data_IF_207063679845
#
_entry.id   IF_207063679845
#
_cell.length_a   1.000
_cell.length_b   1.000
_cell.length_c   1.000
_cell.angle_alpha   90.00
_cell.angle_beta   90.00
_cell.angle_gamma   90.00
#
_symmetry.space_group_name_H-M   'P 1'
#
loop_
_entity.id
_entity.type
_entity.pdbx_description
1 polymer ?
#
# COMPACT_ATOMS: atom_id res chain seq x y z
N UNK A 1 9.14 25.48 -28.23
CA UNK A 1 8.88 24.36 -29.28
C UNK A 1 8.35 23.26 -28.47
N UNK A 2 6.87 23.29 -28.24
CA UNK A 2 6.15 21.96 -27.37
C UNK A 2 6.57 20.50 -28.21
N UNK A 3 7.47 20.19 -27.64
CA UNK A 3 7.97 19.25 -28.43
C UNK A 3 7.00 17.82 -27.60
N UNK A 4 5.87 17.37 -28.55
CA UNK A 4 4.97 16.62 -28.57
C UNK A 4 5.65 15.37 -28.15
N UNK A 5 6.21 14.80 -26.62
CA UNK A 5 6.97 13.50 -26.30
C UNK A 5 5.77 12.59 -27.07
N UNK A 6 5.80 11.84 -27.92
CA UNK A 6 5.60 11.13 -28.72
C UNK A 6 5.56 9.49 -27.43
N UNK A 7 3.96 9.59 -27.06
CA UNK A 7 3.80 8.62 -26.02
C UNK A 7 3.98 7.21 -26.63
N UNK A 8 5.03 6.14 -26.26
CA UNK A 8 5.21 4.78 -26.63
C UNK A 8 4.61 4.50 -26.35
N UNK A 9 3.22 3.67 -27.08
CA UNK A 9 2.59 2.26 -26.34
C UNK A 9 3.51 1.40 -25.63
N UNK A 10 4.49 1.55 -25.21
CA UNK A 10 5.03 0.89 -23.87
C UNK A 10 5.41 1.89 -22.81
N UNK A 11 5.27 3.04 -22.85
CA UNK A 11 5.17 4.24 -21.26
C UNK A 11 3.36 3.64 -21.31
N UNK A 12 1.99 3.80 -22.02
CA UNK A 12 0.81 3.71 -22.02
C UNK A 12 0.48 2.26 -20.87
N UNK A 13 1.03 1.06 -21.90
CA UNK A 13 1.31 -0.18 -21.42
C UNK A 13 1.71 -0.46 -20.01
N UNK A 14 3.18 0.02 -20.08
CA UNK A 14 4.08 -0.01 -18.25
C UNK A 14 3.10 1.08 -17.84
N UNK A 15 2.51 2.07 -17.18
CA UNK A 15 2.16 2.45 -16.32
C UNK A 15 0.24 1.95 -16.05
N UNK A 16 -0.45 1.13 -17.24
CA UNK A 16 -1.38 0.90 -16.59
C UNK A 16 -1.19 -0.39 -16.12
N UNK A 17 -0.45 -1.25 -16.34
CA UNK A 17 0.30 -2.51 -15.85
C UNK A 17 0.29 -2.02 -14.21
N UNK A 18 1.44 -0.99 -14.18
CA UNK A 18 2.09 -0.36 -13.13
C UNK A 18 0.96 -0.06 -12.04
N UNK A 19 -0.04 0.48 -12.29
CA UNK A 19 -0.71 1.29 -11.88
C UNK A 19 -2.31 0.03 -10.92
N UNK A 20 -1.95 -1.28 -12.26
CA UNK A 20 -2.66 -2.33 -11.86
C UNK A 20 -2.39 -3.02 -10.94
N UNK A 21 -0.77 -3.61 -11.29
CA UNK A 21 -0.04 -4.19 -10.31
C UNK A 21 0.18 -3.69 -9.07
N UNK A 22 0.15 -2.23 -9.02
CA UNK A 22 -0.05 -1.97 -6.81
C UNK A 22 -1.14 -1.85 -6.43
N UNK A 23 -2.44 -1.62 -7.02
CA UNK A 23 -3.56 -1.73 -6.85
C UNK A 23 -4.23 -3.19 -6.09
N UNK A 24 -3.88 -3.89 -7.12
CA UNK A 24 -4.12 -5.51 -6.88
C UNK A 24 -3.21 -6.02 -5.86
N UNK A 25 -2.15 -5.75 -5.36
CA UNK A 25 -1.02 -5.90 -4.53
C UNK A 25 -1.99 -5.39 -3.02
N UNK A 26 -1.57 -4.07 -3.42
CA UNK A 26 -1.93 -3.08 -1.70
C UNK A 26 -3.06 -3.12 -1.24
N UNK A 27 -4.22 -3.53 -2.10
CA UNK A 27 -5.67 -3.84 -1.87
C UNK A 27 -6.44 -4.89 -1.07
N UNK A 28 -5.44 -6.17 -1.85
CA UNK A 28 -5.11 -7.38 -1.11
C UNK A 28 -4.76 -7.26 0.97
N UNK A 29 -3.66 -6.63 0.47
CA UNK A 29 -2.92 -6.67 1.90
C UNK A 29 -3.63 -5.88 2.77
N UNK A 30 -4.71 -5.06 2.21
CA UNK A 30 -5.21 -3.88 3.53
C UNK A 30 -6.54 -3.93 3.32
N UNK A 31 -7.04 -4.27 2.30
CA UNK A 31 -8.61 -4.27 2.35
C UNK A 31 -8.97 -5.68 2.66
N UNK A 32 -8.17 -6.51 2.20
CA UNK A 32 -9.16 -7.73 2.02
C UNK A 32 -9.16 -8.51 3.88
N UNK A 33 -8.89 -8.19 4.96
CA UNK A 33 -9.29 -8.15 5.96
C UNK A 33 -10.42 -7.43 6.64
N UNK A 34 -10.67 -6.30 5.97
CA UNK A 34 -11.81 -5.51 6.26
C UNK A 34 -13.05 -6.30 5.36
N UNK A 35 -12.87 -6.77 3.85
CA UNK A 35 -14.27 -6.87 3.25
C UNK A 35 -14.84 -8.28 3.63
N UNK A 36 -13.36 -9.43 4.19
CA UNK A 36 -13.22 -10.78 4.67
C UNK A 36 -14.43 -10.28 5.82
N UNK A 37 -14.19 -9.65 6.96
CA UNK A 37 -15.04 -9.53 8.19
C UNK A 37 -16.46 -9.00 7.75
N UNK A 38 -16.70 -8.04 7.19
CA UNK A 38 -17.95 -7.31 6.46
C UNK A 38 -18.71 -8.25 5.51
N UNK A 39 -17.91 -9.60 4.94
CA UNK A 39 -18.84 -10.20 3.95
C UNK A 39 -20.13 -10.42 3.67
N UNK A 40 -20.15 -10.82 5.42
CA UNK A 40 -21.98 -11.31 5.93
C UNK A 40 -22.87 -10.14 6.21
N UNK A 41 -22.25 -8.79 6.59
CA UNK A 41 -22.90 -7.74 7.00
C UNK A 41 -23.30 -7.00 6.35
N UNK A 42 -22.39 -6.23 4.79
CA UNK A 42 -22.56 -5.29 4.41
C UNK A 42 -22.33 -6.01 2.40
N UNK A 43 -23.43 -5.33 1.69
CA UNK A 43 -23.21 -5.16 0.13
C UNK A 43 -21.82 -4.94 -0.05
N UNK A 44 -21.02 -5.64 -1.55
CA UNK A 44 -19.69 -5.33 -1.37
C UNK A 44 -19.65 -4.12 -2.13
N UNK A 45 -20.60 -3.89 -3.12
CA UNK A 45 -21.09 -2.33 -4.06
C UNK A 45 -20.60 -1.04 -2.65
N UNK A 46 -21.62 -1.46 -1.35
CA UNK A 46 -20.89 -0.60 -0.57
C UNK A 46 -19.69 -0.24 -0.28
N UNK A 47 -19.22 -1.64 0.05
CA UNK A 47 -17.98 -1.37 0.75
C UNK A 47 -16.90 -0.93 -0.50
N UNK A 48 -17.07 -1.08 -1.50
CA UNK A 48 -16.54 -0.44 -2.47
C UNK A 48 -16.85 0.86 -2.67
N UNK A 49 -17.96 1.30 -2.80
CA UNK A 49 -17.96 2.93 -2.83
C UNK A 49 -17.04 3.36 -1.88
N UNK A 50 -17.57 2.97 -0.45
CA UNK A 50 -16.62 3.60 0.70
C UNK A 50 -15.32 3.67 0.12
N UNK A 51 -14.49 2.63 -0.46
CA UNK A 51 -13.04 2.28 -0.66
C UNK A 51 -12.65 3.47 -1.41
N UNK A 52 -13.03 3.39 -2.50
CA UNK A 52 -13.42 4.66 -3.83
C UNK A 52 -13.41 5.63 -3.30
N UNK A 53 -14.37 6.09 -2.62
CA UNK A 53 -14.59 7.46 -2.11
C UNK A 53 -13.40 8.10 -1.05
N UNK A 54 -13.39 7.35 -0.41
CA UNK A 54 -12.07 7.74 0.95
C UNK A 54 -10.79 8.50 -0.42
N UNK A 55 -10.30 7.21 -1.17
CA UNK A 55 -9.42 6.94 -2.02
C UNK A 55 -9.46 7.96 -2.79
N UNK A 56 -10.41 8.61 -3.44
CA UNK A 56 -10.59 9.65 -4.57
C UNK A 56 -10.24 11.18 -3.65
N UNK A 57 -11.05 10.82 -2.49
CA UNK A 57 -10.75 12.01 -1.32
C UNK A 57 -9.47 12.14 -1.01
N UNK A 58 -8.77 11.03 -0.64
CA UNK A 58 -7.64 11.63 -0.56
C UNK A 58 -6.44 12.16 -1.61
N UNK A 59 -6.68 11.65 -2.75
CA UNK A 59 -5.99 11.98 -3.68
C UNK A 59 -6.48 13.31 -4.30
N UNK A 60 -7.70 14.07 -4.40
CA UNK A 60 -8.13 15.29 -4.23
C UNK A 60 -7.77 16.72 -3.28
N UNK A 61 -7.64 15.56 -2.14
CA UNK A 61 -7.32 17.06 -1.25
C UNK A 61 -5.48 16.92 -1.40
N UNK A 62 -4.75 15.84 -1.87
CA UNK A 62 -3.46 16.00 -1.95
C UNK A 62 -3.36 16.64 -3.11
N UNK A 63 -3.94 16.86 -4.36
CA UNK A 63 -3.89 17.72 -5.43
C UNK A 63 -3.96 19.57 -5.41
N UNK A 64 -5.09 19.69 -4.03
CA UNK A 64 -6.02 20.77 -3.51
C UNK A 64 -4.64 21.37 -2.94
N UNK A 65 -3.93 20.36 -2.10
CA UNK A 65 -3.00 21.11 -1.34
C UNK A 65 -1.66 20.94 -1.40
N UNK A 66 -1.24 20.61 -2.58
CA UNK A 66 0.00 20.49 -2.82
C UNK A 66 0.73 21.17 -4.39
N UNK A 67 -0.36 22.36 -4.27
CA UNK A 67 -0.21 22.80 -5.83
C UNK A 67 -0.14 21.76 -6.92
N UNK A 68 -1.45 20.90 -7.11
CA UNK A 68 -1.73 19.97 -8.29
C UNK A 68 -0.68 18.55 -8.34
N UNK A 69 0.07 18.41 -7.05
CA UNK A 69 0.78 17.27 -6.50
C UNK A 69 -0.17 16.53 -5.50
N UNK A 70 -0.66 15.13 -6.46
CA UNK A 70 -0.96 13.93 -5.25
C UNK A 70 -0.11 12.95 -4.60
N UNK A 71 1.15 13.25 -5.04
CA UNK A 71 2.00 12.73 -4.38
C UNK A 71 2.34 12.86 -3.42
N UNK A 72 2.19 13.70 -2.52
CA UNK A 72 2.21 14.72 -1.01
C UNK A 72 3.12 15.12 -1.09
N UNK A 73 4.59 15.83 -2.34
CA UNK A 73 6.06 15.92 -2.42
C UNK A 73 7.08 14.26 -2.01
N UNK A 74 6.08 12.89 -2.55
CA UNK A 74 7.37 11.88 -2.30
C UNK A 74 8.01 11.80 -3.68
N UNK A 75 7.17 12.20 -4.57
CA UNK A 75 8.25 12.21 -5.81
C UNK A 75 9.17 13.21 -6.35
N UNK A 76 8.79 14.64 -5.51
CA UNK A 76 9.45 15.78 -5.31
C UNK A 76 10.49 16.10 -4.12
N UNK A 77 11.13 15.28 -4.18
CA UNK A 77 12.17 15.00 -3.08
C UNK A 77 13.40 15.83 -3.81
N UNK A 78 13.81 16.98 -3.53
CA UNK A 78 15.50 17.69 -3.89
C UNK A 78 16.02 16.62 -3.89
N UNK A 79 16.66 16.02 -4.54
CA UNK A 79 17.71 15.31 -5.16
C UNK A 79 17.48 13.74 -4.83
N UNK A 80 16.81 13.21 -5.32
CA UNK A 80 15.78 12.41 -5.26
C UNK A 80 15.33 12.29 -6.75
N UNK A 81 15.10 12.82 -7.33
CA UNK A 81 14.08 12.54 -8.28
C UNK A 81 14.67 11.74 -9.85
N UNK A 82 13.45 11.28 -9.84
CA UNK A 82 13.11 9.95 -10.35
C UNK A 82 13.32 10.27 -12.12
N UNK A 83 14.49 10.51 -12.64
CA UNK A 83 14.62 10.98 -14.19
C UNK A 83 13.45 10.25 -15.19
N UNK A 84 12.69 11.14 -15.56
CA UNK A 84 12.58 10.26 -17.35
C UNK A 84 13.60 9.48 -17.95
N UNK A 85 13.16 7.65 -17.78
CA UNK A 85 14.44 7.35 -18.51
C UNK A 85 14.03 7.09 -20.44
N UNK A 86 14.73 7.85 -20.98
CA UNK A 86 15.01 8.50 -22.15
C UNK A 86 16.12 7.09 -22.72
N UNK A 87 15.80 6.22 -23.30
CA UNK A 87 14.14 5.89 -24.17
C UNK A 87 13.13 4.93 -23.09
N UNK A 88 11.88 4.78 -23.30
CA UNK A 88 10.88 3.93 -22.82
C UNK A 88 10.78 2.81 -23.69
N UNK A 89 11.54 2.26 -22.73
CA UNK A 89 11.72 0.84 -23.52
C UNK A 89 10.87 -0.34 -23.06
N UNK A 90 10.73 -1.60 -23.21
CA UNK A 90 10.15 -2.42 -23.15
C UNK A 90 10.10 -3.44 -21.49
N UNK A 91 11.86 -3.31 -21.64
CA UNK A 91 12.15 -3.76 -20.40
C UNK A 91 11.29 -3.43 -19.25
N UNK A 92 10.88 -1.52 -19.08
CA UNK A 92 10.63 -1.05 -18.40
C UNK A 92 8.92 -1.95 -18.01
N UNK A 93 8.57 -3.02 -18.45
CA UNK A 93 7.02 -3.58 -18.14
C UNK A 93 7.46 -4.71 -17.57
N UNK A 94 8.38 -4.96 -17.85
CA UNK A 94 8.81 -6.58 -16.49
C UNK A 94 8.85 -6.27 -15.33
N UNK A 95 9.08 -5.19 -14.61
CA UNK A 95 8.73 -5.00 -12.66
C UNK A 95 7.15 -5.19 -12.62
N UNK A 96 6.71 -3.99 -13.18
CA UNK A 96 5.11 -4.46 -13.19
C UNK A 96 4.51 -5.55 -13.47
N UNK A 97 4.95 -6.53 -14.75
CA UNK A 97 4.71 -7.61 -14.37
C UNK A 97 5.26 -8.84 -13.48
N UNK A 98 6.50 -8.67 -13.50
CA UNK A 98 6.80 -9.46 -11.85
C UNK A 98 5.99 -9.31 -10.53
N UNK A 99 5.60 -8.14 -10.51
CA UNK A 99 4.30 -8.12 -9.23
C UNK A 99 3.09 -8.48 -9.67
N UNK A 100 2.83 -8.41 -10.78
CA UNK A 100 1.02 -9.36 -11.08
C UNK A 100 1.72 -10.88 -10.48
N UNK A 101 2.61 -11.31 -11.06
CA UNK A 101 2.82 -12.62 -11.44
C UNK A 101 3.27 -13.10 -9.45
N UNK A 102 3.98 -12.44 -8.99
CA UNK A 102 4.26 -12.83 -7.79
C UNK A 102 2.93 -12.51 -6.73
N UNK A 103 1.76 -11.54 -6.91
CA UNK A 103 0.85 -11.23 -6.81
C UNK A 103 -0.23 -11.99 -6.50
N UNK A 104 -0.46 -12.67 -7.89
CA UNK A 104 -1.25 -14.01 -8.28
C UNK A 104 -0.80 -15.17 -7.45
N UNK A 105 0.47 -15.23 -7.06
CA UNK A 105 1.31 -15.96 -6.17
C UNK A 105 0.47 -16.49 -5.02
N UNK A 106 0.20 -15.25 -4.75
CA UNK A 106 -0.15 -14.68 -3.21
C UNK A 106 0.73 -14.23 -2.30
N UNK A 107 1.69 -14.28 -2.78
CA UNK A 107 3.12 -13.67 -1.87
C UNK A 107 3.24 -12.11 -1.84
N UNK A 108 2.93 -11.68 -0.20
CA UNK A 108 3.36 -10.33 -0.29
C UNK A 108 4.29 -9.55 -0.58
N UNK A 109 4.33 -8.82 -1.55
CA UNK A 109 5.61 -7.90 -2.27
C UNK A 109 5.71 -6.57 -1.79
N UNK A 110 6.57 -5.89 -1.81
CA UNK A 110 6.87 -4.70 -1.64
C UNK A 110 7.19 -4.14 -3.20
N UNK A 111 5.64 -3.24 -3.80
CA UNK A 111 5.42 -3.05 -4.86
C UNK A 111 6.62 -1.67 -5.05
N UNK A 112 6.78 -0.76 -4.18
CA UNK A 112 7.30 0.28 -4.37
C UNK A 112 8.70 -0.15 -4.19
N UNK A 113 9.54 -0.93 -3.50
CA UNK A 113 10.94 -1.31 -3.87
C UNK A 113 11.23 -2.02 -5.19
N UNK A 114 10.61 -2.86 -6.01
CA UNK A 114 10.28 -3.93 -7.00
C UNK A 114 10.32 -2.97 -7.61
N UNK A 115 9.32 -1.92 -8.44
CA UNK A 115 8.87 -0.86 -9.34
C UNK A 115 10.14 0.53 -9.41
N UNK A 116 10.77 0.50 -8.03
CA UNK A 116 11.24 2.04 -8.04
C UNK A 116 12.83 0.93 -8.49
N UNK A 117 13.05 0.11 -7.71
CA UNK A 117 14.52 0.19 -8.28
C UNK A 117 14.91 -0.31 -9.23
N UNK A 118 13.71 -0.99 -10.15
CA UNK A 118 13.88 -1.22 -11.70
C UNK A 118 13.98 0.04 -12.22
N UNK A 119 13.80 1.57 -12.16
CA UNK A 119 14.03 3.07 -12.81
C UNK A 119 15.43 3.09 -12.07
N UNK A 120 15.55 3.04 -11.13
CA UNK A 120 17.17 3.73 -10.41
C UNK A 120 17.99 1.98 -9.90
N UNK A 121 18.58 1.30 -10.99
CA UNK A 121 19.47 0.50 -10.34
C UNK A 121 20.20 0.90 -8.96
N UNK A 122 21.36 2.06 -9.48
CA UNK A 122 21.63 2.39 -8.32
C UNK A 122 20.97 2.58 -7.08
N UNK A 123 19.97 3.05 -6.80
CA UNK A 123 19.32 2.87 -5.19
C UNK A 123 18.93 2.07 -4.54
N UNK A 124 19.21 0.72 -5.39
CA UNK A 124 18.77 -0.42 -4.74
C UNK A 124 19.15 -0.60 -3.17
N UNK A 125 20.29 -0.31 -2.86
CA UNK A 125 20.85 -0.51 -1.37
C UNK A 125 20.04 0.75 -0.55
N UNK A 126 19.84 1.68 -0.77
CA UNK A 126 19.03 3.22 0.01
C UNK A 126 17.88 2.29 0.00
N UNK A 127 17.15 1.70 -0.92
CA UNK A 127 15.67 1.89 -1.04
C UNK A 127 15.21 0.19 -0.36
N UNK A 128 16.57 -0.59 -0.48
CA UNK A 128 16.25 -1.94 0.43
C UNK A 128 16.38 -1.59 1.67
N UNK A 129 17.25 -0.86 2.86
CA UNK A 129 17.46 -0.59 4.07
C UNK A 129 16.23 0.21 4.35
N UNK A 130 15.65 0.88 3.75
CA UNK A 130 14.82 1.79 4.42
C UNK A 130 13.64 1.05 3.93
N UNK A 131 12.96 -0.10 3.25
CA UNK A 131 12.11 -0.79 2.89
C UNK A 131 11.83 -2.17 4.05
N UNK A 132 13.27 -2.47 4.15
CA UNK A 132 13.31 -3.51 5.25
C UNK A 132 13.32 -2.86 6.90
N UNK A 133 13.97 -2.07 7.27
CA UNK A 133 13.55 -1.24 8.37
C UNK A 133 12.47 -0.95 8.79
N UNK A 134 11.70 -0.10 7.26
CA UNK A 134 10.29 0.02 7.60
C UNK A 134 9.37 -1.36 7.83
N UNK A 135 9.85 -2.86 7.42
CA UNK A 135 8.63 -3.52 7.76
C UNK A 135 9.31 -4.33 9.17
N UNK A 136 10.63 -4.25 9.88
CA UNK A 136 11.26 -4.37 11.33
C UNK A 136 10.53 -3.90 11.71
N UNK A 137 10.55 -2.35 12.15
CA UNK A 137 9.72 -1.32 12.89
C UNK A 137 8.24 -1.85 13.16
N UNK A 138 7.63 -2.02 12.13
CA UNK A 138 6.21 -2.42 11.98
C UNK A 138 5.87 -3.81 12.63
N UNK A 139 6.80 -4.44 12.01
CA UNK A 139 6.64 -5.73 12.70
C UNK A 139 7.04 -6.01 14.28
N UNK A 140 7.89 -5.20 14.93
CA UNK A 140 8.51 -4.81 16.60
C UNK A 140 7.01 -3.89 17.00
N UNK A 141 6.75 -3.43 16.51
CA UNK A 141 5.02 -2.22 16.80
C UNK A 141 3.83 -3.06 16.93
N UNK A 142 3.71 -3.98 16.01
CA UNK A 142 2.94 -5.00 15.97
C UNK A 142 2.60 -5.49 17.07
N UNK A 143 3.95 -6.33 17.35
CA UNK A 143 3.94 -7.33 18.46
C UNK A 143 4.10 -6.52 19.96
N UNK A 144 4.46 -5.27 19.89
CA UNK A 144 4.16 -4.67 21.71
C UNK A 144 2.83 -4.20 21.47
N UNK A 145 1.92 -3.87 20.36
CA UNK A 145 0.61 -3.38 20.49
C UNK A 145 -0.21 -4.26 20.94
N UNK A 146 0.02 -5.41 20.23
CA UNK A 146 -0.90 -7.02 20.58
C UNK A 146 -0.13 -7.77 22.06
N UNK A 147 1.03 -7.52 22.23
CA UNK A 147 1.28 -7.79 24.06
C UNK A 147 0.29 -7.05 24.92
N UNK A 148 0.50 -5.90 24.46
CA UNK A 148 -0.35 -4.88 25.18
C UNK A 148 -1.60 -4.95 25.49
N UNK A 149 -2.12 -4.82 24.39
CA UNK A 149 -3.35 -5.56 24.04
C UNK A 149 -3.61 -6.30 25.01
N UNK A 150 -3.44 -7.66 24.80
CA UNK A 150 -3.75 -8.86 25.08
C UNK A 150 -3.45 -9.01 27.16
N UNK A 151 -2.48 -8.05 27.34
CA UNK A 151 -2.07 -7.64 28.67
C UNK A 151 -3.22 -6.67 29.29
N UNK A 152 -4.11 -5.66 28.87
CA UNK A 152 -4.75 -4.91 29.45
C UNK A 152 -5.87 -6.23 29.21
N UNK A 153 -6.30 -6.74 28.15
CA UNK A 153 -7.46 -7.26 28.13
C UNK A 153 -7.66 -8.32 29.31
N UNK A 154 -6.46 -8.99 29.50
CA UNK A 154 -6.73 -10.20 30.60
C UNK A 154 -6.49 -9.24 31.98
N UNK A 155 -5.79 -7.94 32.59
CA UNK A 155 -5.90 -7.24 33.65
C UNK A 155 -7.75 -7.45 33.70
N UNK A 156 -8.17 -6.47 32.95
CA UNK A 156 -9.67 -6.20 32.35
C UNK A 156 -10.64 -7.74 33.10
N UNK A 157 -10.30 -8.18 32.39
CA UNK A 157 -11.14 -9.68 32.61
C UNK A 157 -10.67 -10.44 34.32
N UNK A 158 -9.85 -10.31 34.25
CA UNK A 158 -9.30 -11.07 35.73
C UNK A 158 -9.72 -9.82 36.91
N UNK A 159 -9.80 -8.85 36.72
CA UNK A 159 -10.54 -7.69 37.49
C UNK A 159 -11.85 -7.15 37.48
N UNK A 160 -12.27 -7.81 36.21
CA UNK A 160 -14.40 -8.14 36.69
C UNK A 160 -14.70 -9.64 36.93
N UNK A 161 -13.83 -10.57 36.80
CA UNK A 161 -13.81 -11.78 37.28
C UNK A 161 -14.15 -11.91 38.89
N UNK A 162 -12.96 -11.15 39.41
CA UNK A 162 -13.07 -10.85 41.08
C UNK A 162 -14.39 -9.96 41.74
N UNK A 163 -15.02 -9.27 40.97
CA UNK A 163 -16.35 -8.54 41.72
C UNK A 163 -17.70 -9.38 41.59
N UNK A 164 -17.30 -11.05 41.29
CA UNK A 164 -18.61 -11.52 41.15
C UNK A 164 -19.68 -11.34 40.35
N UNK A 165 -19.25 -10.87 39.42
CA UNK A 165 -20.76 -10.51 37.99
C UNK A 165 -20.20 -11.60 37.13
N UNK A 166 -20.97 -12.48 37.09
CA UNK A 166 -21.25 -13.53 36.17
C UNK A 166 -21.01 -12.89 34.33
N UNK A 167 -20.19 -13.32 33.48
CA UNK A 167 -20.31 -12.66 32.11
C UNK A 167 -21.54 -12.55 31.73
N UNK A 168 -21.94 -11.79 31.43
CA UNK A 168 -23.24 -11.22 30.59
C UNK A 168 -23.45 -12.01 29.25
N UNK A 169 -24.36 -13.28 28.79
CA UNK A 169 -24.73 -14.35 28.26
C UNK A 169 -24.34 -13.41 26.52
N UNK A 170 -24.14 -12.10 26.36
CA UNK A 170 -23.51 -11.93 24.90
C UNK A 170 -22.39 -11.90 24.36
N UNK A 171 -21.49 -12.88 24.71
CA UNK A 171 -19.95 -13.05 23.98
C UNK A 171 -20.26 -14.41 23.68
#
# INVERSE_FOLDING_TARGET
>A
MIGFMDVSIWMIVGFLLAAYSVVANDSLQTLGTYLSSNRKRTPKLVQMLFICTVTCGVLLLGWFLNNGDPTWGRLSVPGKEFPWPEPFTWVYVLPPLAVVALTQWGAPVSTSFLVLSSFMPANIGTLLSSSLTGYGLAFGVGLAAYGLGLWLLERWVFCRSQDGKDPSKVW
#
